data_IF_065240654276
#
_entry.id   IF_065240654276
#
_cell.length_a   1.000
_cell.length_b   1.000
_cell.length_c   1.000
_cell.angle_alpha   90.00
_cell.angle_beta   90.00
_cell.angle_gamma   90.00
#
_symmetry.space_group_name_H-M   'P 1'
#
loop_
_entity.id
_entity.type
_entity.pdbx_description
1 polymer ?
#
# COMPACT_ATOMS: atom_id res chain seq x y z
N UNK A 1 31.00 10.93 0.20
CA UNK A 1 30.59 10.90 -0.72
C UNK A 1 29.13 10.78 -1.36
N UNK A 2 28.38 11.80 -2.03
CA UNK A 2 27.06 11.80 -1.84
C UNK A 2 26.00 11.01 -2.72
N UNK A 3 25.45 10.23 -1.98
CA UNK A 3 24.52 9.64 -2.82
C UNK A 3 23.60 9.98 -3.23
N UNK A 4 23.12 9.72 -4.42
CA UNK A 4 22.33 10.31 -5.56
C UNK A 4 21.11 9.00 -5.60
N UNK A 5 19.97 9.71 -5.99
CA UNK A 5 18.75 8.60 -6.20
C UNK A 5 18.21 8.66 -7.52
N UNK A 6 17.65 8.15 -7.99
CA UNK A 6 16.46 8.54 -8.56
C UNK A 6 15.15 7.93 -7.65
N UNK A 7 13.80 8.94 -7.79
CA UNK A 7 13.00 9.13 -6.66
C UNK A 7 11.64 9.59 -7.90
N UNK A 8 10.55 9.12 -7.15
CA UNK A 8 9.33 9.95 -7.44
C UNK A 8 8.57 10.01 -6.30
N UNK A 9 7.86 10.84 -5.75
CA UNK A 9 6.59 11.13 -4.71
C UNK A 9 5.67 11.27 -5.48
N UNK A 10 4.57 10.62 -4.66
CA UNK A 10 3.12 10.15 -5.23
C UNK A 10 2.46 10.31 -3.74
N UNK A 11 1.51 11.91 -3.96
CA UNK A 11 0.88 12.39 -3.22
C UNK A 11 -0.34 11.56 -3.44
N UNK A 12 -1.07 10.95 -2.26
CA UNK A 12 -2.04 9.69 -2.24
C UNK A 12 -2.17 9.50 -0.64
N UNK A 13 -3.08 8.97 0.05
CA UNK A 13 -3.53 9.00 1.18
C UNK A 13 -3.70 9.87 2.16
N UNK A 14 -3.46 10.87 1.87
CA UNK A 14 -3.08 12.19 2.78
C UNK A 14 -1.64 12.13 3.04
N UNK A 15 -0.82 11.35 2.23
CA UNK A 15 0.82 11.56 2.57
C UNK A 15 1.26 11.80 1.51
N UNK A 16 2.48 11.60 1.42
CA UNK A 16 3.40 11.66 0.36
C UNK A 16 4.34 10.21 0.16
N UNK A 17 4.06 9.27 -0.74
CA UNK A 17 4.84 8.19 -1.07
C UNK A 17 5.98 8.46 -1.65
N UNK A 18 7.52 8.06 -1.50
CA UNK A 18 8.74 8.36 -1.91
C UNK A 18 8.71 6.85 -2.26
N UNK A 19 9.60 6.65 -3.62
CA UNK A 19 10.02 5.76 -3.97
C UNK A 19 11.37 6.07 -4.73
N UNK A 20 12.39 5.25 -4.25
CA UNK A 20 13.56 5.76 -4.42
C UNK A 20 14.45 4.71 -4.50
N UNK A 21 15.16 4.87 -5.58
CA UNK A 21 16.51 3.66 -6.24
C UNK A 21 18.02 4.77 -6.38
N UNK A 22 18.98 3.79 -5.73
CA UNK A 22 20.09 4.87 -6.22
C UNK A 22 20.70 4.43 -7.84
N UNK A 23 21.06 6.01 -8.13
CA UNK A 23 21.54 6.11 -9.43
C UNK A 23 22.52 4.87 -9.38
N UNK A 24 22.03 4.18 -11.02
CA UNK A 24 23.07 3.55 -11.60
C UNK A 24 22.56 1.96 -11.58
N UNK A 25 21.87 1.89 -10.39
CA UNK A 25 21.51 0.92 -10.01
C UNK A 25 20.34 -0.16 -11.38
N UNK A 26 19.70 0.79 -12.00
CA UNK A 26 19.08 0.24 -13.58
C UNK A 26 18.70 1.15 -13.94
N UNK A 27 18.30 1.03 -15.34
CA UNK A 27 17.87 1.88 -16.45
C UNK A 27 16.95 3.08 -15.57
N UNK A 28 16.96 4.38 -16.12
CA UNK A 28 16.07 5.19 -15.57
C UNK A 28 14.76 4.60 -15.97
N UNK A 29 14.55 4.64 -17.35
CA UNK A 29 13.40 4.24 -18.18
C UNK A 29 12.44 2.66 -17.19
N UNK A 30 13.12 1.55 -16.88
CA UNK A 30 12.63 0.67 -16.00
C UNK A 30 12.45 0.91 -14.57
N UNK A 31 12.98 2.03 -13.91
CA UNK A 31 12.53 2.46 -13.23
C UNK A 31 11.22 3.47 -13.00
N UNK A 32 11.15 3.99 -14.22
CA UNK A 32 10.32 5.38 -14.69
C UNK A 32 9.12 3.74 -14.76
N UNK A 33 8.98 2.90 -15.60
CA UNK A 33 7.59 2.29 -15.73
C UNK A 33 7.17 1.43 -14.40
N UNK A 34 7.81 0.98 -13.80
CA UNK A 34 7.99 0.47 -12.36
C UNK A 34 7.42 1.09 -11.05
N UNK A 35 7.86 2.72 -11.07
CA UNK A 35 7.01 3.96 -10.24
C UNK A 35 5.23 3.90 -11.13
N UNK A 36 5.04 4.24 -12.45
CA UNK A 36 4.05 4.08 -12.82
C UNK A 36 3.02 3.35 -12.52
N UNK A 37 3.61 1.57 -12.88
CA UNK A 37 2.69 0.34 -11.81
C UNK A 37 2.44 0.71 -10.68
N UNK A 38 3.41 0.83 -9.68
CA UNK A 38 3.29 1.03 -8.27
C UNK A 38 2.16 2.78 -8.43
N UNK A 39 2.23 3.64 -8.76
CA UNK A 39 0.96 4.40 -8.77
C UNK A 39 -0.05 4.40 -9.02
N UNK A 40 -0.51 3.41 -10.21
CA UNK A 40 -1.71 2.76 -10.54
C UNK A 40 -2.60 2.06 -9.49
N UNK A 41 -1.28 1.01 -9.28
CA UNK A 41 -1.83 -0.02 -8.16
C UNK A 41 -2.28 1.02 -6.50
N UNK A 42 -1.85 1.93 -6.04
CA UNK A 42 -1.91 2.55 -5.29
C UNK A 42 -2.63 3.49 -5.17
N UNK A 43 -3.52 4.07 -6.33
CA UNK A 43 -4.62 4.87 -6.85
C UNK A 43 -5.89 3.77 -6.67
N UNK A 44 -5.37 2.78 -7.00
CA UNK A 44 -6.88 1.63 -7.21
C UNK A 44 -6.63 0.94 -5.41
N UNK A 45 -6.05 0.62 -4.52
CA UNK A 45 -5.77 0.54 -3.35
C UNK A 45 -7.06 1.74 -2.51
N UNK A 46 -6.55 3.21 -2.85
CA UNK A 46 -7.30 4.34 -2.76
C UNK A 46 -8.93 4.58 -2.59
N UNK A 47 -9.02 4.11 -4.22
CA UNK A 47 -10.23 3.73 -4.80
C UNK A 47 -10.72 2.93 -3.94
N UNK A 48 -10.53 1.73 -3.18
CA UNK A 48 -11.04 0.61 -2.69
C UNK A 48 -11.12 0.83 -1.36
N UNK A 49 -10.12 1.61 -0.80
CA UNK A 49 -10.44 1.05 0.69
C UNK A 49 -10.31 2.80 1.62
N UNK A 50 -10.52 3.86 0.84
CA UNK A 50 -10.61 5.04 1.33
C UNK A 50 -11.58 5.48 2.74
N UNK A 51 -11.52 5.39 3.60
CA UNK A 51 -12.73 5.82 4.43
C UNK A 51 -13.10 7.36 3.80
N UNK A 52 -12.52 8.25 3.41
CA UNK A 52 -12.97 9.75 2.67
C UNK A 52 -13.77 9.49 1.32
N UNK A 53 -13.55 8.42 0.82
CA UNK A 53 -14.36 8.17 -0.72
C UNK A 53 -15.42 7.51 -0.48
N UNK A 54 -16.69 8.37 -0.76
CA UNK A 54 -18.37 7.88 -0.31
C UNK A 54 -18.39 6.23 -1.45
N UNK A 55 -17.93 5.62 -2.46
CA UNK A 55 -18.13 5.15 -3.14
C UNK A 55 -16.78 3.56 -3.21
N UNK A 56 -15.90 3.86 -1.66
CA UNK A 56 -15.28 2.85 -1.81
C UNK A 56 -15.79 1.53 -1.21
N UNK A 57 -15.41 0.49 -1.36
CA UNK A 57 -15.67 -0.51 -0.78
C UNK A 57 -15.52 -0.83 0.92
N UNK A 58 -14.85 -0.24 1.27
CA UNK A 58 -14.16 0.27 2.92
C UNK A 58 -15.75 1.10 3.48
N UNK A 59 -15.83 1.93 2.66
CA UNK A 59 -17.32 3.09 3.15
C UNK A 59 -18.62 2.62 2.91
N UNK A 60 -18.53 1.69 2.02
CA UNK A 60 -19.75 0.92 1.70
C UNK A 60 -20.13 -0.20 2.88
N UNK A 61 -19.06 -0.70 3.05
CA UNK A 61 -18.95 -1.55 4.49
C UNK A 61 -19.27 -1.18 5.62
N UNK A 62 -18.83 0.14 5.89
CA UNK A 62 -19.20 0.78 6.94
C UNK A 62 -20.40 1.14 7.28
N UNK A 63 -21.07 1.70 5.83
CA UNK A 63 -22.41 1.66 5.91
C UNK A 63 -23.20 0.97 5.63
N UNK A 64 -22.88 -0.66 5.88
CA UNK A 64 -23.45 -1.90 5.82
C UNK A 64 -24.15 -1.74 4.54
N UNK A 65 -24.06 -0.45 3.40
CA UNK A 65 -24.78 -1.32 2.05
C UNK A 65 -24.13 -2.71 1.52
N UNK A 66 -22.90 -2.82 1.65
CA UNK A 66 -22.24 -4.03 0.82
C UNK A 66 -21.98 -4.91 2.20
N UNK A 67 -21.83 -6.42 1.68
CA UNK A 67 -21.29 -7.69 2.82
C UNK A 67 -20.04 -7.67 2.21
N UNK A 68 -19.35 -8.44 3.56
CA UNK A 68 -17.53 -8.45 3.28
C UNK A 68 -17.56 -9.22 1.75
N UNK A 69 -18.09 -10.57 1.86
CA UNK A 69 -18.86 -11.40 1.00
C UNK A 69 -19.12 -10.64 -0.54
N UNK A 70 -19.48 -9.47 -1.13
CA UNK A 70 -19.80 -9.10 -2.21
C UNK A 70 -18.05 -8.02 -2.31
N UNK A 71 -17.16 -7.67 -1.68
CA UNK A 71 -15.97 -7.34 -1.94
C UNK A 71 -14.81 -7.85 -2.94
N UNK A 72 -14.26 -6.83 -2.62
CA UNK A 72 -13.35 -7.52 -3.94
C UNK A 72 -12.11 -8.43 -3.64
N UNK A 73 -11.36 -9.11 -3.94
CA UNK A 73 -10.26 -9.80 -3.21
C UNK A 73 -9.32 -9.42 -2.76
N UNK A 74 -8.96 -8.02 -2.92
CA UNK A 74 -7.96 -7.31 -2.07
C UNK A 74 -8.95 -7.00 -1.12
N UNK A 75 -9.82 -6.28 -0.95
CA UNK A 75 -10.81 -5.83 0.14
C UNK A 75 -10.87 -6.69 1.73
N UNK A 76 -11.07 -8.33 0.25
CA UNK A 76 -11.42 -9.45 1.43
C UNK A 76 -10.02 -10.19 2.48
N UNK A 77 -8.85 -10.04 1.10
CA UNK A 77 -7.82 -10.30 1.93
C UNK A 77 -7.43 -9.26 3.08
N UNK A 78 -7.68 -7.97 3.12
CA UNK A 78 -7.13 -7.12 3.88
C UNK A 78 -7.82 -7.03 5.05
N UNK A 79 -9.23 -7.87 5.10
CA UNK A 79 -10.08 -7.88 6.32
C UNK A 79 -9.78 -9.17 7.16
N UNK A 80 -9.49 -10.23 6.18
CA UNK A 80 -8.94 -11.56 7.09
C UNK A 80 -7.54 -11.27 7.75
N UNK A 81 -6.55 -10.49 7.19
CA UNK A 81 -5.42 -10.24 7.84
C UNK A 81 -5.77 -9.38 9.07
N UNK A 82 -6.60 -8.15 9.12
CA UNK A 82 -6.99 -7.70 10.30
C UNK A 82 -7.67 -8.84 11.39
N UNK A 83 -8.24 -9.82 10.88
CA UNK A 83 -9.54 -10.32 11.98
C UNK A 83 -7.58 -11.00 12.59
N UNK A 84 -6.90 -11.58 11.82
CA UNK A 84 -5.96 -12.29 12.37
C UNK A 84 -5.14 -11.75 13.49
N UNK A 85 -4.50 -10.25 12.61
CA UNK A 85 -3.99 -9.46 13.94
C UNK A 85 -4.76 -9.01 14.70
N UNK A 86 -5.91 -8.93 14.79
CA UNK A 86 -6.41 -8.69 15.76
C UNK A 86 -7.08 -9.62 17.64
N UNK A 87 -6.34 -10.94 16.58
CA UNK A 87 -6.52 -11.84 17.40
C UNK A 87 -5.46 -11.96 18.42
N UNK A 88 -3.65 -11.98 17.43
CA UNK A 88 -2.77 -12.00 17.53
C UNK A 88 -2.13 -10.86 18.99
N UNK A 89 -2.78 -9.19 18.15
CA UNK A 89 -2.61 -8.70 19.17
C UNK A 89 -3.17 -8.50 20.36
N UNK A 90 -4.42 -9.60 20.81
CA UNK A 90 -5.27 -9.55 21.82
C UNK A 90 -6.41 -8.07 21.75
N UNK A 91 -6.35 -7.53 20.67
CA UNK A 91 -7.30 -6.21 20.26
C UNK A 91 -6.20 -5.54 20.72
N UNK A 92 -5.20 -5.15 20.46
CA UNK A 92 -4.25 -3.90 21.09
C UNK A 92 -4.23 -2.98 19.48
N UNK A 93 -4.20 -4.29 18.03
CA UNK A 93 -4.71 -3.49 16.82
C UNK A 93 -6.21 -4.60 16.63
N UNK A 94 -7.37 -3.21 16.91
CA UNK A 94 -8.72 -3.36 16.32
C UNK A 94 -9.13 -2.71 15.16
N UNK A 95 -9.14 -2.66 14.26
CA UNK A 95 -9.82 -1.64 13.30
C UNK A 95 -11.31 -1.59 12.83
N UNK A 96 -12.16 -2.38 13.90
CA UNK A 96 -13.38 -2.13 14.27
C UNK A 96 -14.16 -1.65 15.24
N UNK A 97 -12.83 -1.37 15.69
CA UNK A 97 -12.86 -0.37 17.67
C UNK A 97 -13.61 1.37 16.95
N UNK A 98 -12.96 1.57 16.02
CA UNK A 98 -13.32 3.38 15.40
C UNK A 98 -14.62 3.27 15.76
N UNK A 99 -15.10 4.78 15.94
CA UNK A 99 -16.11 5.18 15.36
C UNK A 99 -16.81 5.57 13.80
N UNK A 100 -17.41 4.55 13.58
CA UNK A 100 -18.60 4.25 12.27
C UNK A 100 -17.74 3.05 11.43
N UNK A 101 -17.12 2.05 12.62
CA UNK A 101 -17.16 0.50 11.83
C UNK A 101 -15.57 0.05 11.28
N UNK A 102 -15.07 -0.95 10.57
CA UNK A 102 -14.28 -1.55 10.06
C UNK A 102 -13.17 0.09 9.70
N UNK A 103 -12.09 0.12 10.05
CA UNK A 103 -11.24 1.17 9.27
C UNK A 103 -10.15 0.99 9.23
N UNK A 104 -9.13 -0.10 8.28
CA UNK A 104 -8.23 -0.55 8.16
C UNK A 104 -7.24 0.09 7.45
N UNK A 105 -7.23 1.79 7.67
CA UNK A 105 -6.16 2.50 7.25
C UNK A 105 -4.70 1.93 8.08
N UNK A 106 -4.64 1.61 9.09
CA UNK A 106 -3.38 1.33 9.84
C UNK A 106 -2.70 0.45 9.14
N UNK A 107 -3.01 -0.68 9.18
CA UNK A 107 -2.54 -1.77 8.11
C UNK A 107 -2.31 -1.54 6.22
N UNK A 108 -3.67 -0.84 5.78
CA UNK A 108 -3.61 -0.59 4.28
C UNK A 108 -1.98 0.10 3.42
N UNK A 109 -1.52 1.18 4.08
CA UNK A 109 -0.54 1.52 4.04
C UNK A 109 0.99 0.84 3.83
N UNK A 110 1.11 0.03 4.82
CA UNK A 110 2.52 -0.78 5.03
C UNK A 110 2.13 -2.51 4.14
N UNK A 111 0.67 -2.48 3.93
CA UNK A 111 0.60 -3.63 3.45
C UNK A 111 1.02 -3.64 1.61
N UNK A 112 0.12 -2.32 0.91
CA UNK A 112 0.48 -1.25 -0.38
C UNK A 112 1.70 -1.29 -0.44
N UNK A 113 2.54 -0.97 -0.21
CA UNK A 113 3.88 -0.40 -0.08
C UNK A 113 4.82 -1.77 -0.17
N UNK A 114 4.10 -2.83 1.02
CA UNK A 114 5.10 -4.23 0.49
C UNK A 114 5.06 -4.67 -1.29
N UNK A 115 3.71 -4.85 -1.23
CA UNK A 115 3.09 -5.41 -2.22
C UNK A 115 3.70 -4.98 -3.61
N UNK A 116 3.82 -3.46 -3.69
CA UNK A 116 4.44 -2.76 -4.98
C UNK A 116 5.91 -3.00 -4.72
N UNK A 117 6.37 -3.72 -4.04
CA UNK A 117 7.87 -3.93 -4.72
C UNK A 117 7.90 -5.07 -5.69
N UNK A 118 7.06 -5.83 -6.18
CA UNK A 118 6.91 -6.85 -6.86
C UNK A 118 7.02 -5.99 -8.17
N UNK A 119 6.90 -4.94 -7.83
CA UNK A 119 6.40 -3.97 -10.12
C UNK A 119 8.08 -3.69 -10.03
N UNK A 120 8.97 -3.45 -9.22
CA UNK A 120 9.99 -3.20 -9.31
C UNK A 120 10.98 -4.43 -9.91
N UNK A 121 10.59 -5.49 -8.67
CA UNK A 121 11.89 -6.80 -9.14
C UNK A 121 10.96 -7.43 -10.37
N UNK A 122 9.74 -7.16 -10.88
CA UNK A 122 9.74 -7.41 -12.20
C UNK A 122 10.68 -7.25 -13.34
N UNK A 123 10.87 -5.31 -12.98
CA UNK A 123 12.01 -4.98 -14.04
C UNK A 123 13.45 -5.22 -13.41
N UNK A 124 13.72 -6.02 -12.55
CA UNK A 124 15.13 -6.89 -12.05
C UNK A 124 15.56 -5.16 -11.24
N UNK A 125 14.77 -4.71 -11.12
CA UNK A 125 15.40 -3.53 -9.57
C UNK A 125 15.74 -4.17 -8.36
N UNK A 126 16.50 -4.06 -7.61
CA UNK A 126 16.51 -5.06 -6.71
C UNK A 126 16.60 -4.11 -5.54
N UNK A 127 17.44 -2.74 -5.68
CA UNK A 127 17.52 -1.80 -4.74
C UNK A 127 16.40 -0.98 -5.23
N UNK A 128 15.55 -0.76 -4.12
CA UNK A 128 14.27 0.35 -4.01
C UNK A 128 13.97 0.38 -2.70
N UNK A 129 13.84 1.51 -2.10
CA UNK A 129 13.07 1.81 -1.03
C UNK A 129 12.00 2.89 -1.43
N UNK A 130 10.61 2.20 -0.29
CA UNK A 130 9.82 2.71 -0.56
C UNK A 130 9.25 3.31 1.16
N UNK A 131 9.17 4.82 1.18
CA UNK A 131 8.58 5.25 2.23
C UNK A 131 7.16 5.75 2.34
N UNK A 132 6.15 4.98 2.66
CA UNK A 132 4.67 5.28 2.53
C UNK A 132 4.20 6.01 4.02
N UNK A 133 4.68 7.79 4.11
CA UNK A 133 4.05 8.06 4.93
C UNK A 133 4.66 7.61 6.63
N UNK A 134 6.06 7.27 6.96
CA UNK A 134 6.59 6.95 7.72
C UNK A 134 7.36 5.18 7.66
N UNK A 135 6.40 4.73 7.19
CA UNK A 135 6.48 3.38 6.69
C UNK A 135 7.46 2.95 6.21
N UNK A 136 8.34 2.37 6.13
CA UNK A 136 9.87 1.98 5.49
C UNK A 136 9.27 0.54 4.85
N UNK A 137 9.46 0.14 3.54
CA UNK A 137 9.87 -1.00 2.88
C UNK A 137 10.68 -1.15 1.65
N UNK A 138 12.06 -2.03 2.25
CA UNK A 138 13.29 -2.03 1.39
C UNK A 138 13.43 -3.21 0.51
N UNK A 139 13.15 -3.44 -0.60
CA UNK A 139 13.11 -4.52 -1.81
C UNK A 139 14.31 -4.46 -1.94
N UNK A 140 15.05 -5.73 -1.77
CA UNK A 140 16.38 -6.64 -2.56
C UNK A 140 15.69 -8.01 -3.01
N UNK A 141 16.69 -7.86 -4.49
CA UNK A 141 16.52 -9.04 -5.68
C UNK A 141 16.82 -10.25 -4.37
N UNK A 142 15.77 -11.17 -4.47
CA UNK A 142 16.15 -12.84 -4.17
C UNK A 142 15.87 -13.26 -5.73
N UNK A 143 17.10 -13.48 -5.92
CA UNK A 143 17.16 -14.61 -7.34
C UNK A 143 16.60 -15.99 -7.04
#
# INVERSE_FOLDING_TARGET
MVWSFEYRNIEIWGTVIILQMPKGAAAVSDFTRACDHAQSYFEEIDRLFSTYKENSEVSRLRREEIDINECSDQVRFVWNSCLNLRELTKRAFDPWAVPGGFDPSGYVKGWAAQESLRFFAEVGISRIQINAGGDLEIGRAHV
#
